data_IF_086677488120
#
_entry.id   IF_086677488120
#
_cell.length_a   1.000
_cell.length_b   1.000
_cell.length_c   1.000
_cell.angle_alpha   90.00
_cell.angle_beta   90.00
_cell.angle_gamma   90.00
#
_symmetry.space_group_name_H-M   'P 1'
#
loop_
_entity.id
_entity.type
_entity.pdbx_description
1 polymer ?
#
# COMPACT_ATOMS: atom_id res chain seq x y z
N UNK A 1 -33.32 64.31 60.96
CA UNK A 1 -33.17 64.06 59.58
C UNK A 1 -34.81 64.42 59.15
N UNK A 2 -35.70 63.59 59.97
CA UNK A 2 -37.05 63.84 58.86
C UNK A 2 -37.96 65.34 58.81
N UNK A 3 -37.54 66.02 60.11
CA UNK A 3 -37.76 67.65 60.15
C UNK A 3 -37.02 68.41 59.66
N UNK A 4 -35.93 68.29 59.00
CA UNK A 4 -34.86 68.99 58.55
C UNK A 4 -34.87 68.81 57.31
N UNK A 5 -33.81 67.84 56.60
CA UNK A 5 -33.16 67.75 55.80
C UNK A 5 -34.42 66.74 54.45
N UNK A 6 -35.10 65.98 54.71
CA UNK A 6 -36.51 65.28 53.89
C UNK A 6 -37.96 66.24 54.56
N UNK A 7 -37.67 66.84 54.96
CA UNK A 7 -39.27 68.05 54.87
C UNK A 7 -40.47 67.76 54.18
N UNK A 8 -39.57 67.98 52.87
CA UNK A 8 -40.96 68.09 51.89
C UNK A 8 -40.28 66.67 50.94
N UNK A 9 -39.45 65.48 51.23
CA UNK A 9 -39.86 64.04 50.65
C UNK A 9 -41.24 63.69 50.50
N UNK A 10 -41.23 62.48 49.97
CA UNK A 10 -42.46 61.64 49.76
C UNK A 10 -41.94 60.70 51.23
N UNK A 11 -42.48 60.49 52.17
CA UNK A 11 -42.25 59.66 53.21
C UNK A 11 -43.59 58.51 53.62
N UNK A 12 -43.29 57.55 53.28
CA UNK A 12 -44.05 56.03 53.87
C UNK A 12 -43.56 55.72 54.97
N UNK A 13 -44.85 54.88 55.60
CA UNK A 13 -45.14 54.32 56.74
C UNK A 13 -43.82 53.10 56.49
N UNK A 14 -42.87 52.72 57.23
CA UNK A 14 -41.92 51.44 57.35
C UNK A 14 -42.90 50.34 56.48
N UNK A 15 -44.00 50.38 57.44
CA UNK A 15 -44.69 48.62 57.23
C UNK A 15 -45.57 48.65 55.48
N UNK A 16 -45.81 50.05 54.84
CA UNK A 16 -46.41 50.27 53.60
C UNK A 16 -45.31 50.26 52.59
N UNK A 17 -44.13 50.54 52.85
CA UNK A 17 -42.90 50.54 52.36
C UNK A 17 -42.29 48.97 51.67
N UNK A 18 -42.40 48.56 53.17
CA UNK A 18 -42.07 47.03 53.15
C UNK A 18 -43.17 45.95 52.81
N UNK A 19 -44.52 46.55 53.06
CA UNK A 19 -45.66 45.59 51.76
C UNK A 19 -45.54 45.76 50.89
N UNK A 20 -45.02 46.86 50.08
CA UNK A 20 -44.81 47.31 48.71
C UNK A 20 -43.90 46.80 48.21
N UNK A 21 -42.36 46.49 48.83
CA UNK A 21 -41.23 45.84 48.15
C UNK A 21 -41.16 44.61 48.46
N UNK A 22 -41.58 43.91 49.54
CA UNK A 22 -41.68 42.59 49.70
C UNK A 22 -41.91 41.53 48.04
N UNK A 23 -42.97 42.15 47.87
CA UNK A 23 -43.62 41.08 46.89
C UNK A 23 -42.67 41.47 45.72
N UNK A 24 -41.81 42.91 45.44
CA UNK A 24 -40.60 42.76 44.13
C UNK A 24 -39.54 41.94 44.45
N UNK A 25 -39.22 41.81 45.75
CA UNK A 25 -38.05 41.00 45.94
C UNK A 25 -38.54 39.81 45.76
N UNK A 26 -39.31 39.07 46.64
CA UNK A 26 -39.83 37.91 46.02
C UNK A 26 -40.05 37.49 44.42
N UNK A 27 -40.47 37.93 43.63
CA UNK A 27 -40.72 38.40 42.12
C UNK A 27 -39.16 37.86 41.67
N UNK A 28 -38.31 38.86 41.91
CA UNK A 28 -36.65 38.70 41.91
C UNK A 28 -36.09 37.63 42.25
N UNK A 29 -36.42 37.06 43.49
CA UNK A 29 -36.10 35.66 43.55
C UNK A 29 -36.48 34.80 43.09
N UNK A 30 -37.83 34.24 42.74
CA UNK A 30 -38.42 33.46 41.67
C UNK A 30 -37.90 33.48 40.19
N UNK A 31 -37.50 34.64 40.28
CA UNK A 31 -37.02 34.65 38.77
C UNK A 31 -35.30 34.28 38.95
N UNK A 32 -34.83 34.58 39.75
CA UNK A 32 -33.29 33.93 39.87
C UNK A 32 -33.54 32.35 40.17
N UNK A 33 -34.27 31.82 40.71
CA UNK A 33 -34.35 30.58 40.99
C UNK A 33 -34.83 29.70 39.61
N UNK A 34 -35.53 30.47 38.80
CA UNK A 34 -35.97 29.85 37.52
C UNK A 34 -34.72 30.10 36.27
N UNK A 35 -33.86 30.88 36.56
CA UNK A 35 -32.91 31.26 36.03
C UNK A 35 -31.23 30.04 36.77
N UNK A 36 -31.61 29.80 37.57
CA UNK A 36 -30.47 28.54 38.27
C UNK A 36 -31.04 27.02 37.64
N UNK A 37 -32.12 26.50 37.70
CA UNK A 37 -33.13 25.44 37.06
C UNK A 37 -32.42 25.81 35.05
N UNK A 38 -32.59 27.03 34.39
CA UNK A 38 -32.46 26.64 33.24
C UNK A 38 -30.91 26.76 33.09
N UNK A 39 -30.11 27.04 34.38
CA UNK A 39 -28.44 27.15 33.94
C UNK A 39 -28.10 25.63 34.00
N UNK A 40 -28.73 25.02 35.35
CA UNK A 40 -28.33 23.70 35.34
C UNK A 40 -28.81 22.68 34.27
N UNK A 41 -29.96 22.79 33.87
CA UNK A 41 -29.85 22.10 32.37
C UNK A 41 -29.50 22.14 31.01
N UNK A 42 -28.63 23.45 31.39
CA UNK A 42 -27.75 23.84 30.08
C UNK A 42 -26.57 23.19 30.10
N UNK A 43 -26.17 23.07 31.88
CA UNK A 43 -25.14 22.73 32.12
C UNK A 43 -24.72 20.99 31.84
N UNK A 44 -25.64 20.37 32.08
CA UNK A 44 -26.14 18.71 31.99
C UNK A 44 -26.26 18.64 30.29
N UNK A 45 -26.78 19.36 29.29
CA UNK A 45 -27.26 19.42 28.04
C UNK A 45 -25.47 19.36 27.55
N UNK A 46 -24.31 20.99 27.92
CA UNK A 46 -23.52 20.23 27.54
C UNK A 46 -22.45 19.41 27.46
N UNK A 47 -22.73 18.74 29.51
CA UNK A 47 -21.77 17.73 29.58
C UNK A 47 -21.99 16.39 28.41
N UNK A 48 -23.47 16.59 28.27
CA UNK A 48 -23.86 15.43 27.58
C UNK A 48 -23.60 15.45 26.15
N UNK A 49 -23.45 16.10 25.51
CA UNK A 49 -22.75 16.98 24.14
C UNK A 49 -21.23 16.62 24.45
N UNK A 50 -20.05 16.93 24.99
CA UNK A 50 -19.02 16.78 25.73
C UNK A 50 -18.60 15.28 25.30
N UNK A 51 -19.69 14.30 26.22
CA UNK A 51 -20.04 12.73 26.31
C UNK A 51 -19.52 12.45 24.79
N UNK A 52 -21.16 12.91 24.17
CA UNK A 52 -20.75 12.42 22.90
C UNK A 52 -19.82 12.36 21.83
N UNK A 53 -18.97 13.75 22.05
CA UNK A 53 -17.75 14.43 20.80
C UNK A 53 -17.11 13.37 21.54
N UNK A 54 -16.94 12.90 22.73
CA UNK A 54 -15.28 12.38 22.68
C UNK A 54 -15.98 10.83 22.48
N UNK A 55 -17.23 10.06 22.13
CA UNK A 55 -17.66 9.14 21.86
C UNK A 55 -17.10 9.12 20.67
N UNK A 56 -17.48 10.04 20.07
CA UNK A 56 -17.61 10.18 17.93
C UNK A 56 -16.11 10.55 17.94
N UNK A 57 -15.09 11.06 18.82
CA UNK A 57 -13.62 11.42 18.53
C UNK A 57 -13.19 9.69 18.41
N UNK A 58 -13.57 9.32 19.73
CA UNK A 58 -12.75 7.29 19.97
C UNK A 58 -13.41 6.57 18.54
N UNK A 59 -14.38 6.70 18.19
CA UNK A 59 -15.13 6.13 17.09
C UNK A 59 -14.42 6.27 15.49
N UNK A 60 -14.45 7.51 15.81
CA UNK A 60 -13.13 7.88 14.41
C UNK A 60 -11.72 7.15 14.31
N UNK A 61 -11.16 7.51 15.69
CA UNK A 61 -9.89 7.01 16.06
C UNK A 61 -9.84 5.32 15.83
N UNK A 62 -10.67 4.69 16.08
CA UNK A 62 -10.54 3.61 16.13
C UNK A 62 -11.12 2.96 14.74
N UNK A 63 -11.73 3.67 13.94
CA UNK A 63 -12.47 3.29 12.62
C UNK A 63 -10.84 3.34 11.43
N UNK A 64 -10.71 4.92 11.58
CA UNK A 64 -9.39 4.85 11.19
C UNK A 64 -8.36 4.01 11.33
N UNK A 65 -7.91 3.61 12.22
CA UNK A 65 -6.58 2.83 12.95
C UNK A 65 -7.12 0.91 12.18
N UNK A 66 -8.52 0.43 12.40
CA UNK A 66 -8.81 -0.30 11.57
C UNK A 66 -8.91 -0.58 10.64
N UNK A 67 -9.16 0.71 9.48
CA UNK A 67 -9.26 0.58 8.07
C UNK A 67 -7.69 0.09 7.29
N UNK A 68 -6.65 1.42 8.15
CA UNK A 68 -4.96 1.45 7.86
C UNK A 68 -4.77 -0.37 8.07
N UNK A 69 -4.65 -0.89 9.42
CA UNK A 69 -4.35 -2.26 9.81
C UNK A 69 -4.99 -3.22 8.65
N UNK A 70 -6.12 -3.00 7.92
CA UNK A 70 -6.82 -4.01 6.91
C UNK A 70 -5.80 -4.07 5.96
N UNK A 71 -5.41 -2.37 5.16
CA UNK A 71 -5.07 -1.71 4.06
C UNK A 71 -3.57 -2.81 4.58
N UNK A 72 -2.88 -2.82 5.40
CA UNK A 72 -1.53 -3.03 5.78
C UNK A 72 -1.66 -4.78 5.50
N UNK A 73 -2.51 -5.23 6.16
CA UNK A 73 -2.78 -6.94 5.85
C UNK A 73 -2.94 -7.33 4.22
N UNK A 74 -3.93 -6.35 3.81
CA UNK A 74 -3.67 -6.48 2.15
C UNK A 74 -2.56 -6.35 1.31
N UNK A 75 -1.65 -5.36 1.84
CA UNK A 75 -0.63 -5.25 1.36
C UNK A 75 -0.06 -6.37 1.57
N UNK A 76 0.45 -6.47 2.62
CA UNK A 76 1.41 -7.95 2.70
C UNK A 76 0.55 -9.17 2.40
N UNK A 77 -0.23 -9.62 2.30
CA UNK A 77 -1.06 -10.62 1.01
C UNK A 77 -0.67 -10.85 -0.42
N UNK A 78 -0.74 -9.33 -0.81
CA UNK A 78 -0.21 -9.02 -2.27
C UNK A 78 1.43 -9.45 -2.47
N UNK A 79 1.99 -9.10 -1.46
CA UNK A 79 3.29 -9.76 -1.38
C UNK A 79 3.67 -10.63 -1.55
N UNK A 80 3.25 -11.19 -0.63
CA UNK A 80 3.86 -12.87 -0.20
C UNK A 80 2.82 -13.70 -1.62
N UNK A 81 1.97 -13.29 -2.09
CA UNK A 81 1.23 -14.09 -3.11
C UNK A 81 2.50 -13.92 -4.52
N UNK A 82 2.62 -12.88 -4.46
CA UNK A 82 3.87 -12.61 -5.53
C UNK A 82 5.08 -13.10 -5.33
N UNK A 83 5.51 -12.98 -4.33
CA UNK A 83 7.15 -13.70 -3.77
C UNK A 83 6.84 -15.22 -3.92
N UNK A 84 5.51 -15.72 -3.75
CA UNK A 84 5.59 -17.31 -4.01
C UNK A 84 5.45 -17.49 -5.61
N UNK A 85 4.02 -16.59 -5.93
CA UNK A 85 4.51 -17.13 -7.61
C UNK A 85 5.71 -16.71 -7.99
N UNK A 86 6.65 -15.85 -7.77
CA UNK A 86 8.33 -16.03 -8.77
C UNK A 86 8.92 -16.74 -8.11
N UNK A 87 8.96 -17.24 -6.65
CA UNK A 87 9.58 -17.89 -6.50
C UNK A 87 9.27 -19.93 -6.83
N UNK A 88 8.22 -20.32 -7.13
CA UNK A 88 7.52 -20.82 -8.22
C UNK A 88 7.86 -20.75 -9.59
N UNK A 89 7.63 -20.15 -9.83
CA UNK A 89 8.15 -19.68 -11.53
C UNK A 89 9.98 -19.97 -11.93
N UNK A 90 10.38 -19.23 -10.77
CA UNK A 90 11.86 -19.52 -10.72
C UNK A 90 12.39 -20.98 -10.58
N UNK A 91 11.83 -21.64 -9.57
CA UNK A 91 11.90 -22.77 -9.43
C UNK A 91 11.79 -24.07 -10.35
N UNK A 92 10.59 -23.84 -11.25
CA UNK A 92 10.10 -24.43 -12.08
C UNK A 92 11.07 -24.03 -13.60
N UNK A 93 11.06 -22.97 -13.93
CA UNK A 93 12.06 -22.81 -14.92
C UNK A 93 13.45 -23.04 -14.57
N UNK A 94 14.25 -23.06 -13.60
CA UNK A 94 15.53 -23.96 -13.05
C UNK A 94 15.87 -24.94 -13.03
N UNK A 95 14.43 -26.14 -12.95
CA UNK A 95 14.28 -27.28 -13.49
C UNK A 95 14.50 -27.30 -14.55
N UNK A 96 13.72 -26.62 -15.08
CA UNK A 96 13.57 -26.62 -16.97
C UNK A 96 14.99 -26.62 -17.94
N UNK A 97 15.65 -25.67 -16.97
CA UNK A 97 17.10 -25.86 -17.25
C UNK A 97 17.76 -26.52 -17.19
N UNK A 98 17.62 -27.15 -16.08
CA UNK A 98 18.45 -28.27 -15.74
C UNK A 98 18.68 -29.83 -16.47
N UNK A 99 17.13 -29.70 -16.87
CA UNK A 99 17.06 -30.89 -17.67
C UNK A 99 17.19 -30.63 -19.12
N UNK A 100 16.99 -29.85 -20.08
CA UNK A 100 18.34 -29.19 -21.14
C UNK A 100 19.06 -29.06 -21.34
N UNK A 101 20.13 -29.19 -19.98
CA UNK A 101 21.65 -28.93 -19.47
C UNK A 101 21.95 -30.29 -19.85
N UNK A 102 21.21 -31.26 -18.64
CA UNK A 102 21.42 -32.36 -18.90
C UNK A 102 20.98 -33.87 -20.39
N UNK A 103 20.52 -33.03 -20.78
CA UNK A 103 19.57 -33.50 -22.37
C UNK A 103 21.43 -32.99 -23.31
N UNK A 104 21.56 -31.98 -23.08
CA UNK A 104 22.84 -31.54 -23.96
C UNK A 104 23.60 -32.54 -23.72
N UNK A 105 23.76 -32.33 -22.06
CA UNK A 105 25.07 -32.95 -21.98
C UNK A 105 24.85 -34.21 -22.81
N UNK A 106 24.11 -35.28 -22.28
CA UNK A 106 23.80 -36.60 -23.15
C UNK A 106 24.00 -36.21 -24.56
N UNK A 107 23.51 -35.12 -24.92
CA UNK A 107 23.74 -35.13 -26.79
C UNK A 107 24.62 -34.96 -27.10
N UNK A 108 25.35 -34.15 -26.41
CA UNK A 108 27.37 -33.91 -26.78
C UNK A 108 28.09 -35.32 -26.55
N UNK A 109 27.90 -36.50 -25.49
CA UNK A 109 28.50 -37.76 -25.04
C UNK A 109 28.24 -38.41 -26.41
N UNK A 110 27.12 -38.23 -26.84
CA UNK A 110 26.52 -39.28 -27.94
C UNK A 110 27.19 -38.95 -29.64
N UNK A 111 26.83 -37.49 -29.83
CA UNK A 111 27.65 -37.13 -30.72
C UNK A 111 29.67 -37.72 -30.81
N UNK A 112 30.43 -37.21 -29.66
CA UNK A 112 31.43 -37.64 -29.44
C UNK A 112 31.60 -38.92 -29.49
N UNK A 113 31.22 -39.80 -28.92
CA UNK A 113 31.19 -41.23 -29.28
C UNK A 113 31.20 -41.97 -30.72
N UNK A 114 30.29 -40.82 -31.23
CA UNK A 114 29.43 -41.06 -32.79
C UNK A 114 30.56 -40.81 -33.42
N UNK A 115 31.19 -39.53 -33.33
CA UNK A 115 32.50 -39.27 -34.51
C UNK A 115 33.83 -40.11 -33.85
N UNK A 116 33.83 -40.05 -32.79
CA UNK A 116 35.34 -41.09 -32.15
C UNK A 116 34.90 -42.78 -32.64
N UNK A 117 33.82 -43.23 -32.57
CA UNK A 117 33.50 -44.58 -33.40
C UNK A 117 33.84 -44.51 -35.21
N UNK A 118 33.09 -43.63 -35.46
CA UNK A 118 33.16 -43.45 -36.85
C UNK A 118 34.44 -43.02 -37.75
N UNK A 119 35.59 -42.10 -36.43
CA UNK A 119 37.03 -41.80 -37.15
C UNK A 119 37.86 -43.51 -36.72
N UNK A 120 37.36 -44.02 -35.89
CA UNK A 120 37.94 -45.67 -35.75
C UNK A 120 37.97 -46.61 -36.92
N UNK A 121 36.67 -46.69 -37.59
CA UNK A 121 36.04 -47.53 -38.65
C UNK A 121 37.10 -46.56 -39.93
N UNK A 122 36.94 -45.51 -39.87
CA UNK A 122 37.81 -44.94 -41.12
C UNK A 122 39.17 -45.21 -41.19
N UNK A 123 39.73 -45.25 -40.07
CA UNK A 123 41.17 -45.18 -39.85
C UNK A 123 41.93 -46.72 -39.38
N UNK A 124 41.29 -47.38 -39.03
CA UNK A 124 41.40 -49.42 -38.90
C UNK A 124 40.40 -49.94 -39.34
N UNK A 125 39.42 -49.86 -39.97
CA UNK A 125 38.20 -50.88 -40.84
C UNK A 125 38.54 -51.14 -42.51
N UNK A 126 37.91 -52.24 -42.22
CA UNK A 126 38.82 -52.62 -43.71
C UNK A 126 37.29 -52.47 -44.69
N UNK A 127 38.04 -51.92 -45.65
CA UNK A 127 37.23 -51.45 -46.90
C UNK A 127 35.70 -51.97 -46.94
N UNK A 128 35.83 -53.53 -46.78
CA UNK A 128 34.22 -54.13 -46.96
C UNK A 128 33.39 -53.34 -45.53
N UNK A 129 33.70 -53.19 -44.45
CA UNK A 129 33.51 -52.97 -43.32
C UNK A 129 33.31 -51.49 -43.21
N UNK A 130 33.77 -50.74 -43.73
CA UNK A 130 33.35 -49.00 -44.10
C UNK A 130 31.76 -48.63 -44.75
N UNK A 131 32.06 -49.36 -46.18
CA UNK A 131 31.16 -49.68 -46.80
C UNK A 131 29.74 -50.02 -46.00
N UNK A 132 30.04 -51.62 -45.46
CA UNK A 132 28.18 -51.83 -44.54
C UNK A 132 28.11 -50.82 -43.94
N UNK A 133 29.28 -49.97 -42.89
CA UNK A 133 28.91 -49.14 -41.45
C UNK A 133 28.56 -47.65 -41.90
N UNK A 134 28.65 -47.18 -43.49
CA UNK A 134 28.27 -45.92 -43.94
C UNK A 134 26.62 -45.27 -43.52
N UNK A 135 25.94 -46.56 -44.17
CA UNK A 135 24.83 -45.90 -43.52
C UNK A 135 24.21 -45.91 -41.99
N UNK A 136 25.08 -46.55 -41.51
CA UNK A 136 24.50 -45.98 -40.11
C UNK A 136 25.03 -45.53 -39.45
N UNK A 137 26.56 -45.06 -39.26
CA UNK A 137 26.74 -43.81 -39.12
C UNK A 137 26.44 -42.84 -39.61
N UNK A 138 25.93 -42.58 -40.81
CA UNK A 138 25.12 -41.21 -41.89
C UNK A 138 23.72 -41.27 -40.99
N UNK A 139 23.34 -41.85 -40.51
CA UNK A 139 22.02 -42.16 -40.15
C UNK A 139 21.93 -41.66 -38.42
N UNK A 140 22.90 -41.71 -37.60
CA UNK A 140 23.28 -41.38 -36.49
C UNK A 140 23.87 -39.95 -36.77
N UNK A 141 24.63 -39.56 -37.32
CA UNK A 141 25.31 -38.53 -37.81
C UNK A 141 23.82 -37.36 -38.23
N UNK A 142 23.02 -37.85 -38.83
CA UNK A 142 22.15 -36.82 -39.03
C UNK A 142 21.01 -36.74 -38.10
N UNK A 143 20.40 -37.75 -37.22
CA UNK A 143 19.92 -37.69 -35.82
C UNK A 143 20.07 -36.89 -35.16
N UNK A 144 21.08 -37.13 -34.72
CA UNK A 144 22.15 -35.90 -34.00
C UNK A 144 22.47 -34.43 -33.91
N UNK A 145 22.30 -34.19 -35.27
CA UNK A 145 22.36 -33.09 -35.85
C UNK A 145 21.28 -32.41 -36.09
N UNK A 146 19.78 -33.12 -36.09
CA UNK A 146 18.40 -32.82 -36.71
C UNK A 146 18.03 -32.54 -35.05
N UNK A 147 18.34 -32.98 -33.98
CA UNK A 147 17.62 -32.93 -32.63
C UNK A 147 18.82 -32.27 -31.34
N UNK A 148 19.02 -30.90 -31.51
CA UNK A 148 19.80 -30.10 -30.47
C UNK A 148 18.43 -29.09 -29.68
N UNK A 149 18.54 -29.90 -28.12
CA UNK A 149 17.32 -28.98 -27.66
C UNK A 149 17.81 -27.73 -27.34
N UNK A 150 16.61 -26.82 -27.49
CA UNK A 150 16.62 -25.52 -27.46
C UNK A 150 16.24 -24.99 -25.72
N UNK A 151 16.60 -24.24 -25.92
CA UNK A 151 16.02 -23.36 -24.39
C UNK A 151 15.20 -22.25 -24.79
N UNK A 152 14.24 -22.24 -24.28
CA UNK A 152 12.98 -21.59 -24.33
C UNK A 152 12.27 -20.97 -22.90
N UNK A 153 12.83 -19.85 -22.54
CA UNK A 153 12.72 -19.24 -21.62
C UNK A 153 11.89 -17.59 -21.66
N UNK A 154 11.27 -17.26 -20.29
CA UNK A 154 10.35 -16.34 -19.90
C UNK A 154 11.39 -15.61 -18.82
N UNK A 155 11.48 -14.76 -18.45
CA UNK A 155 11.90 -13.96 -17.20
C UNK A 155 11.14 -13.19 -16.41
N UNK A 156 10.94 -13.13 -15.06
CA UNK A 156 10.02 -12.01 -14.94
C UNK A 156 10.08 -11.14 -14.56
N UNK A 157 8.72 -9.74 -14.56
CA UNK A 157 9.04 -8.72 -14.45
C UNK A 157 8.17 -8.10 -13.64
N UNK A 158 8.44 -7.14 -12.92
CA UNK A 158 7.46 -6.98 -11.97
C UNK A 158 7.10 -5.32 -12.31
N UNK A 159 5.53 -5.16 -12.20
CA UNK A 159 4.70 -3.74 -13.01
C UNK A 159 4.60 -3.28 -11.42
N UNK A 160 4.33 -1.97 -11.09
CA UNK A 160 3.75 -1.52 -10.06
C UNK A 160 2.65 -0.20 -10.60
N UNK A 161 1.70 -0.44 -10.22
CA UNK A 161 0.21 0.55 -11.07
C UNK A 161 -0.21 1.12 -9.37
N UNK A 162 -0.09 2.18 -9.86
CA UNK A 162 -0.97 2.94 -8.79
C UNK A 162 -0.85 3.47 -7.63
N UNK A 163 0.41 4.55 -7.71
CA UNK A 163 0.95 5.64 -6.71
C UNK A 163 -0.42 6.76 -6.76
N UNK A 164 -1.61 6.44 -7.71
CA UNK A 164 -2.09 7.98 -7.55
C UNK A 164 -3.43 7.99 -6.13
N UNK A 165 -3.72 8.95 -5.93
CA UNK A 165 -4.21 8.68 -4.92
C UNK A 165 -5.62 7.97 -4.65
N UNK A 166 -5.81 7.27 -5.20
CA UNK A 166 -7.48 6.88 -5.63
C UNK A 166 -7.45 5.56 -6.06
N UNK A 167 -6.41 4.71 -5.90
CA UNK A 167 -6.31 3.62 -6.19
C UNK A 167 -5.60 2.71 -5.10
N UNK A 168 -5.11 3.14 -3.85
CA UNK A 168 -4.32 2.22 -2.90
C UNK A 168 -5.00 1.20 -2.48
N UNK A 169 -4.92 -0.29 -2.51
CA UNK A 169 -5.44 -1.44 -2.03
C UNK A 169 -5.85 -2.08 -3.64
N UNK A 170 -6.13 -1.92 -4.69
CA UNK A 170 -6.10 -2.53 -5.35
C UNK A 170 -5.20 -2.80 -6.55
N UNK A 171 -4.76 -4.04 -6.54
CA UNK A 171 -3.93 -4.93 -7.11
C UNK A 171 -2.90 -4.31 -7.60
N UNK A 172 -1.96 -3.72 -6.56
CA UNK A 172 -0.88 -2.92 -6.87
C UNK A 172 0.77 -3.48 -7.57
N UNK A 173 0.50 -4.27 -7.11
CA UNK A 173 1.57 -5.22 -8.29
C UNK A 173 1.34 -6.34 -8.91
N UNK A 174 1.87 -6.40 -10.32
CA UNK A 174 1.19 -7.28 -11.47
C UNK A 174 2.77 -8.26 -11.77
N UNK A 175 2.76 -9.55 -11.43
CA UNK A 175 4.47 -10.07 -11.96
C UNK A 175 3.99 -10.88 -13.77
N UNK A 176 4.58 -10.27 -14.61
CA UNK A 176 4.70 -10.91 -15.54
C UNK A 176 5.75 -11.68 -15.77
N UNK A 177 5.82 -12.92 -17.20
CA UNK A 177 6.79 -13.54 -17.62
C UNK A 177 6.91 -13.29 -18.82
N UNK A 178 7.94 -12.28 -19.34
CA UNK A 178 8.02 -12.28 -20.74
C UNK A 178 9.13 -13.28 -21.46
N UNK A 179 9.07 -13.34 -22.78
CA UNK A 179 10.04 -14.45 -23.56
C UNK A 179 11.31 -13.12 -23.61
N UNK A 180 12.82 -13.89 -23.54
CA UNK A 180 14.20 -13.20 -23.65
C UNK A 180 14.17 -12.96 -24.90
N UNK A 181 14.08 -11.81 -25.30
CA UNK A 181 13.86 -11.00 -26.59
C UNK A 181 15.56 -10.80 -26.61
N UNK A 182 16.69 -11.62 -27.13
CA UNK A 182 17.87 -11.07 -27.43
C UNK A 182 17.85 -9.93 -27.68
N UNK A 183 18.20 -8.96 -27.09
CA UNK A 183 18.80 -7.59 -26.83
C UNK A 183 19.28 -6.84 -25.47
N UNK A 184 20.79 -6.91 -24.87
CA UNK A 184 20.76 -6.32 -23.61
C UNK A 184 20.44 -7.15 -22.55
N UNK A 185 21.69 -7.95 -22.02
CA UNK A 185 21.68 -8.21 -20.73
C UNK A 185 21.21 -7.47 -19.40
N UNK A 186 20.48 -6.53 -19.45
CA UNK A 186 20.29 -5.90 -18.20
C UNK A 186 19.52 -6.63 -17.13
N UNK A 187 19.62 -6.75 -15.90
CA UNK A 187 19.38 -7.53 -14.94
C UNK A 187 17.75 -6.79 -14.57
N UNK A 188 16.50 -7.53 -14.06
CA UNK A 188 15.29 -7.24 -13.72
C UNK A 188 15.71 -5.50 -13.30
N UNK A 189 14.73 -4.88 -14.14
CA UNK A 189 14.50 -3.63 -14.36
C UNK A 189 12.91 -2.86 -13.85
N UNK A 190 13.18 -2.45 -12.18
CA UNK A 190 11.62 -2.10 -11.77
C UNK A 190 11.68 -0.80 -12.61
N UNK A 191 10.50 -1.10 -13.10
CA UNK A 191 10.13 0.01 -14.44
C UNK A 191 9.22 0.68 -13.61
N UNK A 192 9.50 2.16 -12.65
CA UNK A 192 8.39 2.85 -11.59
C UNK A 192 8.33 3.80 -13.38
N UNK A 193 7.40 4.03 -13.84
CA UNK A 193 7.08 4.58 -14.40
C UNK A 193 6.21 5.81 -13.60
N UNK A 194 6.58 7.33 -13.87
CA UNK A 194 6.35 8.59 -13.17
C UNK A 194 6.95 8.57 -11.76
N UNK A 195 7.89 9.14 -11.50
CA UNK A 195 8.33 9.91 -10.42
C UNK A 195 8.72 11.25 -11.55
N UNK A 196 7.68 12.15 -11.22
CA UNK A 196 7.10 13.23 -11.45
C UNK A 196 7.76 14.28 -9.92
N UNK A 197 8.99 15.12 -9.84
CA UNK A 197 9.14 15.66 -8.46
C UNK A 197 8.31 16.82 -8.61
N UNK A 198 7.02 16.93 -8.16
CA UNK A 198 6.18 18.12 -7.97
C UNK A 198 7.10 19.49 -6.91
N UNK A 199 7.18 20.61 -7.59
CA UNK A 199 7.88 21.51 -7.70
C UNK A 199 7.28 21.86 -5.79
N UNK A 200 8.77 22.65 -5.39
CA UNK A 200 8.80 22.76 -3.81
C UNK A 200 7.63 24.43 -3.57
N UNK A 201 6.76 23.94 -2.50
CA UNK A 201 6.16 25.31 -1.83
C UNK A 201 7.31 25.86 -1.23
N UNK A 202 7.50 27.31 -0.88
CA UNK A 202 8.68 28.08 -0.91
C UNK A 202 7.15 28.85 0.20
N UNK A 203 7.45 28.69 1.68
CA UNK A 203 6.62 28.97 2.21
C UNK A 203 7.26 30.47 2.96
N UNK A 204 6.62 31.41 2.11
CA UNK A 204 7.04 32.68 2.68
C UNK A 204 6.64 32.89 3.68
N UNK A 205 6.92 33.54 4.96
CA UNK A 205 6.93 33.84 6.08
C UNK A 205 6.69 35.23 5.45
N UNK A 206 5.58 35.98 6.05
CA UNK A 206 5.44 37.41 5.98
C UNK A 206 5.16 37.60 7.33
N UNK A 207 5.68 38.53 7.81
CA UNK A 207 5.61 39.07 9.62
C UNK A 207 5.32 40.13 8.96
N UNK A 208 3.77 40.67 9.46
CA UNK A 208 3.30 41.99 9.45
C UNK A 208 3.44 42.48 10.88
N UNK A 209 4.26 43.33 11.54
CA UNK A 209 4.01 44.10 12.77
C UNK A 209 2.88 45.12 12.39
N UNK A 210 2.02 44.61 13.62
CA UNK A 210 0.92 46.05 13.66
C UNK A 210 1.27 46.78 14.87
N UNK A 211 1.98 48.37 14.61
CA UNK A 211 2.06 49.59 15.45
C UNK A 211 0.56 49.76 15.61
N UNK A 212 0.21 49.38 17.10
CA UNK A 212 -1.10 50.62 17.78
C UNK A 212 -0.58 51.96 17.70
N UNK A 213 -1.28 52.68 17.49
CA UNK A 213 -1.24 53.60 17.94
C UNK A 213 -3.02 53.92 18.83
#
# INVERSE_FOLDING_TARGET
>A
CRMLEHFSHHILVMADAVKARKPQVEGLISSLDNSIKSIGQQEEAVDSMIGQLKESQSTIEDFASKYVSVLVEQLYAQRDSICKELSDFVQQQEKSYLSIKEALHNHMGSAQSTRDFSRKVMEMGKDYEILQLEGMIQSHIKRLQDLIPAAEGKMPHLVIKGLNNESVGKQMFQLRFEPVCNSSGNPPTVVATDIKPEPQITVQTHAQMATFV
#
